data_IF_461917211133
#
_entry.id   IF_461917211133
#
_cell.length_a   1.000
_cell.length_b   1.000
_cell.length_c   1.000
_cell.angle_alpha   90.00
_cell.angle_beta   90.00
_cell.angle_gamma   90.00
#
_symmetry.space_group_name_H-M   'P 1'
#
loop_
_entity.id
_entity.type
_entity.pdbx_description
1 polymer ?
#
# COMPACT_ATOMS: atom_id res chain seq x y z
N UNK A 1 20.22 24.07 -25.63
CA UNK A 1 19.15 23.04 -24.78
C UNK A 1 19.28 22.63 -23.95
N UNK A 2 18.79 23.09 -22.87
CA UNK A 2 18.75 22.52 -21.21
C UNK A 2 17.70 21.48 -20.61
N UNK A 3 18.27 20.70 -20.57
CA UNK A 3 17.06 19.31 -20.33
C UNK A 3 16.84 19.99 -18.92
N UNK A 4 15.23 20.08 -18.99
CA UNK A 4 14.70 20.94 -17.55
C UNK A 4 14.99 19.43 -16.81
N UNK A 5 15.09 19.17 -15.41
CA UNK A 5 15.25 18.13 -14.46
C UNK A 5 13.57 17.95 -13.98
N UNK A 6 12.88 16.95 -14.48
CA UNK A 6 11.78 16.69 -13.72
C UNK A 6 11.72 15.73 -12.36
N UNK A 7 11.92 16.75 -11.46
CA UNK A 7 11.77 15.48 -10.17
C UNK A 7 10.96 14.97 -9.55
N UNK A 8 11.04 13.46 -10.19
CA UNK A 8 10.21 12.72 -9.58
C UNK A 8 9.50 12.96 -8.77
N UNK A 9 8.00 13.13 -8.90
CA UNK A 9 7.32 13.25 -7.51
C UNK A 9 6.54 12.11 -7.57
N UNK A 10 7.26 11.52 -5.86
CA UNK A 10 6.93 10.74 -5.14
C UNK A 10 5.41 9.94 -4.77
N UNK A 11 5.18 8.73 -5.66
CA UNK A 11 3.57 8.04 -5.72
C UNK A 11 3.29 7.91 -4.35
N UNK A 12 3.72 8.31 -3.01
CA UNK A 12 3.35 7.65 -1.80
C UNK A 12 2.71 8.98 -1.19
N UNK A 13 1.73 8.94 -0.93
CA UNK A 13 0.89 9.60 0.01
C UNK A 13 1.94 10.25 1.01
N UNK A 14 1.56 11.81 0.76
CA UNK A 14 2.05 12.73 1.93
C UNK A 14 2.12 12.36 3.11
N UNK A 15 2.60 12.63 4.01
CA UNK A 15 2.79 12.20 5.30
C UNK A 15 2.51 10.09 5.73
N UNK A 16 2.73 9.73 4.90
CA UNK A 16 2.99 8.07 5.18
C UNK A 16 4.92 7.79 5.04
N UNK A 17 4.89 7.43 6.23
CA UNK A 17 6.25 7.45 6.55
C UNK A 17 7.01 6.53 5.68
N UNK A 18 7.29 6.45 4.38
CA UNK A 18 8.40 6.02 3.77
C UNK A 18 9.60 5.49 4.48
N UNK A 19 9.86 5.87 5.44
CA UNK A 19 11.05 5.74 6.19
C UNK A 19 11.02 4.32 7.02
N UNK A 20 9.68 4.29 7.86
CA UNK A 20 9.75 3.09 8.68
C UNK A 20 8.40 1.95 8.68
N UNK A 21 8.26 1.44 7.27
CA UNK A 21 6.94 0.86 7.31
C UNK A 21 6.65 -0.33 8.67
N UNK A 22 5.60 -0.78 9.17
CA UNK A 22 5.85 -2.07 10.11
C UNK A 22 5.29 -2.79 8.52
N UNK A 23 6.17 -4.01 9.46
CA UNK A 23 6.04 -4.86 8.39
C UNK A 23 4.76 -5.84 9.27
N UNK A 24 4.24 -6.50 8.28
CA UNK A 24 3.08 -7.96 8.64
C UNK A 24 3.31 -8.91 8.17
N UNK A 25 3.39 -9.73 9.52
CA UNK A 25 3.16 -11.22 8.93
C UNK A 25 2.10 -11.62 7.99
N UNK A 26 2.10 -12.80 7.12
CA UNK A 26 1.57 -13.23 6.26
C UNK A 26 1.37 -14.66 6.24
N UNK A 27 1.12 -15.66 6.02
CA UNK A 27 1.90 -16.89 5.57
C UNK A 27 1.48 -17.19 4.16
N UNK A 28 1.82 -17.95 3.74
CA UNK A 28 2.10 -18.11 1.78
C UNK A 28 0.87 -18.05 1.38
N UNK A 29 -0.45 -18.70 1.58
CA UNK A 29 -1.75 -18.63 0.87
C UNK A 29 -2.41 -17.60 1.51
N UNK A 30 -2.00 -16.45 2.57
CA UNK A 30 -2.68 -14.97 2.78
C UNK A 30 -1.94 -14.13 1.85
N UNK A 31 -0.35 -14.35 1.87
CA UNK A 31 0.03 -13.37 1.20
C UNK A 31 -0.10 -14.20 -0.48
N UNK A 32 -1.01 -15.05 -0.97
CA UNK A 32 -0.90 -15.46 -2.79
C UNK A 32 -2.51 -15.05 -2.93
N UNK A 33 -3.43 -14.89 -1.81
CA UNK A 33 -4.51 -14.35 -1.79
C UNK A 33 -4.05 -12.87 -2.30
N UNK A 34 -3.89 -12.08 -1.11
CA UNK A 34 -3.27 -10.51 -1.44
C UNK A 34 -2.88 -10.22 -2.65
N UNK A 35 -1.60 -10.87 -3.31
CA UNK A 35 -1.66 -10.68 -4.38
C UNK A 35 -1.98 -10.77 -5.53
N UNK A 36 -3.28 -11.81 -5.58
CA UNK A 36 -4.34 -11.96 -6.10
C UNK A 36 -5.18 -11.17 -6.40
N UNK A 37 -5.70 -10.61 -5.81
CA UNK A 37 -6.53 -9.20 -5.17
C UNK A 37 -5.94 -8.17 -5.61
N UNK A 38 -4.81 -7.54 -5.46
CA UNK A 38 -4.19 -6.35 -5.92
C UNK A 38 -3.68 -6.22 -7.52
N UNK A 39 -3.44 -7.41 -8.11
CA UNK A 39 -3.48 -7.80 -9.29
C UNK A 39 -4.73 -7.52 -10.43
N UNK A 40 -6.05 -7.80 -9.69
CA UNK A 40 -7.24 -8.13 -10.16
C UNK A 40 -8.05 -6.65 -10.43
N UNK A 41 -7.06 -5.37 -9.14
CA UNK A 41 -7.44 -4.01 -8.58
C UNK A 41 -6.30 -3.24 -9.35
N UNK A 42 -5.50 -4.35 -10.25
CA UNK A 42 -4.26 -3.16 -11.05
C UNK A 42 -3.72 -2.06 -9.48
N UNK A 43 -3.42 -2.91 -8.65
CA UNK A 43 -2.56 -2.26 -6.98
C UNK A 43 -1.59 -2.90 -6.94
N UNK A 44 -0.36 -2.37 -6.33
CA UNK A 44 0.76 -3.21 -5.53
C UNK A 44 -0.10 -3.77 -4.44
N UNK A 45 0.64 -4.85 -3.68
CA UNK A 45 0.74 -5.49 -2.82
C UNK A 45 0.22 -4.54 -1.11
N UNK A 46 1.60 -3.94 -1.63
CA UNK A 46 1.22 -2.83 -0.26
C UNK A 46 0.27 -1.67 -0.47
N UNK A 47 -0.41 -1.33 -1.46
CA UNK A 47 -0.92 -0.90 -1.49
C UNK A 47 -2.68 -1.43 -1.03
N UNK A 48 -3.00 -2.89 -1.81
CA UNK A 48 -3.91 -3.31 -1.35
C UNK A 48 -3.92 -3.58 -0.15
N UNK A 49 -2.92 -4.23 0.70
CA UNK A 49 -2.66 -4.73 1.84
C UNK A 49 -3.08 -3.68 2.94
N UNK A 50 -2.58 -2.58 2.60
CA UNK A 50 -2.88 -0.72 3.41
C UNK A 50 -4.65 -0.31 3.47
N UNK A 51 -5.20 -1.04 2.09
CA UNK A 51 -7.00 -0.50 1.78
C UNK A 51 -7.39 -1.72 2.95
N UNK A 52 -7.17 -2.81 2.66
CA UNK A 52 -7.64 -4.13 3.49
C UNK A 52 -7.73 -3.58 4.88
N UNK A 53 -5.99 -3.08 5.60
CA UNK A 53 -6.36 -2.91 6.75
C UNK A 53 -7.30 -1.59 6.94
N UNK A 54 -6.97 -0.71 6.48
CA UNK A 54 -8.32 0.77 7.05
C UNK A 54 -9.76 0.38 6.49
N UNK A 55 -9.98 -1.03 6.14
CA UNK A 55 -11.21 -1.31 5.82
C UNK A 55 -11.88 -2.08 7.05
N UNK A 56 -11.16 -3.05 7.70
CA UNK A 56 -10.86 -4.24 8.94
C UNK A 56 -10.92 -2.70 10.03
N UNK A 57 -10.40 -1.49 10.24
CA UNK A 57 -10.21 -0.93 11.05
C UNK A 57 -11.89 -0.08 11.39
N UNK A 58 -12.58 -0.21 10.69
CA UNK A 58 -13.65 0.79 10.47
C UNK A 58 -14.35 -0.22 11.30
N UNK A 59 -14.30 -1.77 11.55
CA UNK A 59 -14.96 -2.67 12.62
C UNK A 59 -14.61 -1.98 14.09
N UNK A 60 -13.18 -2.08 14.11
CA UNK A 60 -12.74 -1.81 15.40
C UNK A 60 -13.01 -0.44 15.87
N UNK A 61 -13.18 0.71 15.62
CA UNK A 61 -13.12 1.83 15.42
C UNK A 61 -14.46 2.49 15.23
N UNK A 62 -15.63 1.46 15.41
CA UNK A 62 -17.10 1.64 16.08
C UNK A 62 -17.35 2.08 17.38
N UNK A 63 -17.38 3.38 17.27
CA UNK A 63 -18.06 3.98 18.48
C UNK A 63 -19.19 4.30 18.21
#
# INVERSE_FOLDING_TARGET
>A
MKQELHEARSRLPRGIAAKNPVPMRLSEDERAELEAIANRESRSSSSMARLIYLRGLETFTDK
#
